data_IF_730281485810
#
_entry.id   IF_730281485810
#
_cell.length_a   1.000
_cell.length_b   1.000
_cell.length_c   1.000
_cell.angle_alpha   90.00
_cell.angle_beta   90.00
_cell.angle_gamma   90.00
#
_symmetry.space_group_name_H-M   'P 1'
#
loop_
_entity.id
_entity.type
_entity.pdbx_description
1 polymer ?
#
# COMPACT_ATOMS: atom_id res chain seq x y z
N UNK A 1 6.74 -31.40 -15.17
CA UNK A 1 6.14 -30.24 -14.79
C UNK A 1 7.85 -29.30 -14.79
N UNK A 2 7.49 -28.27 -15.63
CA UNK A 2 8.71 -27.37 -15.88
C UNK A 2 8.80 -26.70 -14.84
N UNK A 3 10.01 -26.42 -14.27
CA UNK A 3 10.49 -25.78 -13.28
C UNK A 3 11.63 -24.72 -13.88
N UNK A 4 10.99 -23.12 -13.70
CA UNK A 4 12.02 -22.24 -14.11
C UNK A 4 13.24 -22.07 -12.72
N UNK A 5 14.79 -21.91 -13.00
CA UNK A 5 15.41 -21.52 -12.42
C UNK A 5 15.62 -20.24 -12.38
N UNK A 6 16.04 -19.73 -11.17
CA UNK A 6 16.34 -18.19 -10.96
C UNK A 6 18.26 -18.01 -10.86
N UNK A 7 18.58 -17.04 -11.76
CA UNK A 7 19.36 -16.49 -11.38
C UNK A 7 19.72 -15.26 -10.64
N UNK A 8 18.88 -14.91 -9.76
CA UNK A 8 18.72 -13.89 -8.55
C UNK A 8 19.26 -14.25 -7.53
N UNK A 9 20.50 -13.50 -7.42
CA UNK A 9 21.23 -13.82 -5.93
C UNK A 9 20.53 -12.30 -4.88
N UNK A 10 19.82 -12.88 -3.77
CA UNK A 10 19.06 -12.02 -2.84
C UNK A 10 19.85 -11.69 -1.94
N UNK A 11 21.68 -12.17 -1.90
CA UNK A 11 22.63 -11.66 -1.07
C UNK A 11 23.53 -10.79 -1.38
N UNK A 12 23.34 -9.89 -2.55
CA UNK A 12 24.31 -9.48 -3.16
C UNK A 12 23.76 -8.23 -2.91
N UNK A 13 24.90 -7.35 -2.59
CA UNK A 13 24.38 -5.86 -2.79
C UNK A 13 23.38 -4.96 -3.53
N UNK A 14 23.40 -5.13 -4.74
CA UNK A 14 22.86 -4.74 -6.04
C UNK A 14 21.49 -4.98 -5.49
N UNK A 15 20.86 -6.59 -4.94
CA UNK A 15 19.47 -6.72 -4.61
C UNK A 15 19.21 -6.01 -3.53
N UNK A 16 19.94 -5.86 -2.63
CA UNK A 16 19.75 -4.76 -1.52
C UNK A 16 19.19 -3.69 -1.69
N UNK A 17 20.14 -3.08 -2.70
CA UNK A 17 19.75 -1.78 -3.30
C UNK A 17 18.70 -1.44 -4.10
N UNK A 18 18.04 -2.28 -4.75
CA UNK A 18 16.76 -2.55 -5.62
C UNK A 18 15.92 -2.42 -4.79
N UNK A 19 15.93 -3.68 -4.19
CA UNK A 19 14.98 -3.41 -2.55
C UNK A 19 14.36 -2.47 -1.99
N UNK A 20 15.69 -1.99 -1.39
CA UNK A 20 15.18 -0.89 -0.83
C UNK A 20 14.41 0.75 -1.54
N UNK A 21 14.87 0.58 -2.88
CA UNK A 21 14.19 1.53 -3.58
C UNK A 21 12.76 1.18 -3.81
N UNK A 22 12.32 0.44 -4.33
CA UNK A 22 11.09 -0.38 -4.49
C UNK A 22 10.24 0.38 -3.32
N UNK A 23 11.03 -1.02 -1.93
CA UNK A 23 9.65 -0.27 -0.89
C UNK A 23 10.00 1.21 -0.35
N UNK A 24 10.95 1.77 -0.48
CA UNK A 24 10.60 3.37 -0.41
C UNK A 24 9.58 3.57 -1.25
N UNK A 25 9.56 3.11 -2.88
CA UNK A 25 8.16 3.55 -3.51
C UNK A 25 6.82 3.05 -3.40
N UNK A 26 7.03 1.77 -2.63
CA UNK A 26 5.44 1.36 -1.95
C UNK A 26 4.73 2.06 -1.02
N UNK A 27 5.94 2.31 0.20
CA UNK A 27 5.80 3.52 1.25
C UNK A 27 4.69 4.70 0.71
N UNK A 28 5.53 5.23 -0.62
CA UNK A 28 4.90 6.32 -0.65
C UNK A 28 3.58 6.24 -1.35
N UNK A 29 3.07 4.81 -1.83
CA UNK A 29 1.82 4.40 -2.39
C UNK A 29 1.26 4.37 -1.64
N UNK A 30 1.19 3.54 -0.48
CA UNK A 30 0.86 3.12 0.74
C UNK A 30 0.36 4.76 1.24
N UNK A 31 0.97 5.73 1.50
CA UNK A 31 0.86 6.91 2.14
C UNK A 31 -0.45 7.62 1.24
N UNK A 32 -0.63 7.59 -0.09
CA UNK A 32 -1.36 7.99 -0.63
C UNK A 32 -2.71 7.06 -0.73
N UNK A 33 -2.31 6.51 -1.07
CA UNK A 33 -3.27 5.08 -0.11
C UNK A 33 -4.60 5.44 0.58
N UNK A 34 -3.74 5.68 1.91
CA UNK A 34 -3.72 5.85 3.30
C UNK A 34 -5.18 7.05 3.21
N UNK A 35 -4.97 8.22 2.66
CA UNK A 35 -5.64 9.38 1.73
C UNK A 35 -6.97 9.15 1.45
N UNK A 36 -6.55 7.94 0.02
CA UNK A 36 -7.79 7.79 -0.55
C UNK A 36 -8.61 7.04 0.74
N UNK A 37 -8.40 6.18 1.57
CA UNK A 37 -8.89 5.37 2.36
C UNK A 37 -10.04 6.43 3.48
N UNK A 38 -9.26 7.47 3.65
CA UNK A 38 -9.95 8.76 4.65
C UNK A 38 -11.06 9.10 4.11
N UNK A 39 -11.07 9.09 2.45
CA UNK A 39 -12.62 9.53 2.03
C UNK A 39 -12.54 10.88 1.96
N UNK A 40 -13.54 11.60 2.17
CA UNK A 40 -13.93 12.99 2.22
C UNK A 40 -12.78 13.29 3.66
N UNK A 41 -12.58 12.82 4.61
CA UNK A 41 -11.55 13.18 6.17
C UNK A 41 -12.78 13.32 6.99
N UNK A 42 -12.20 12.51 7.84
CA UNK A 42 -12.90 12.51 9.42
C UNK A 42 -14.11 13.16 10.07
N UNK A 43 -14.41 14.50 9.14
CA UNK A 43 -15.43 15.50 9.29
C UNK A 43 -16.73 14.79 8.87
N UNK A 44 -16.23 14.49 7.39
CA UNK A 44 -17.29 14.11 6.87
C UNK A 44 -17.52 12.54 6.72
N UNK A 45 -16.69 11.38 7.28
CA UNK A 45 -16.67 10.22 7.74
C UNK A 45 -17.71 10.45 8.51
N UNK A 46 -17.59 11.06 9.85
CA UNK A 46 -18.18 11.29 11.06
C UNK A 46 -19.72 11.70 10.64
N UNK A 47 -19.59 12.45 10.00
CA UNK A 47 -21.52 13.11 9.70
C UNK A 47 -21.95 11.62 9.18
N UNK A 48 -21.49 11.15 8.31
CA UNK A 48 -22.15 10.22 7.65
C UNK A 48 -22.38 9.05 8.73
N UNK A 49 -21.30 8.35 9.50
CA UNK A 49 -21.81 7.83 10.68
C UNK A 49 -22.85 8.26 11.64
N UNK A 50 -22.88 9.80 11.91
CA UNK A 50 -23.70 10.41 13.01
C UNK A 50 -25.72 10.13 12.04
N UNK A 51 -25.46 9.58 10.90
CA UNK A 51 -26.29 10.01 10.07
C UNK A 51 -27.00 8.21 10.21
N UNK A 52 -26.97 7.30 10.81
CA UNK A 52 -26.41 5.94 11.37
C UNK A 52 -26.34 5.34 10.14
N UNK A 53 -25.42 5.91 9.07
CA UNK A 53 -24.77 5.08 7.90
C UNK A 53 -23.70 4.83 7.79
N UNK A 54 -23.29 3.22 6.80
CA UNK A 54 -22.42 2.93 6.86
C UNK A 54 -21.31 3.59 5.90
N UNK A 55 -20.28 4.17 6.28
CA UNK A 55 -19.36 4.61 4.74
C UNK A 55 -19.18 3.44 3.73
N UNK A 56 -18.36 3.85 2.43
CA UNK A 56 -18.55 3.27 1.50
C UNK A 56 -17.59 2.10 1.19
N UNK A 57 -17.01 1.38 2.82
CA UNK A 57 -15.91 0.37 2.64
C UNK A 57 -16.06 0.14 4.10
N UNK A 58 -17.26 0.14 4.58
CA UNK A 58 -17.77 -0.64 5.51
C UNK A 58 -19.31 -1.69 5.64
#
# INVERSE_FOLDING_TARGET
MTVLPTALDTNSPEYATHRATMVAKLAELEAEHGKALAGGGEKYVARHRKRGKLPARE
#
